data_IF_272163454074
#
_entry.id   IF_272163454074
#
_cell.length_a   1.000
_cell.length_b   1.000
_cell.length_c   1.000
_cell.angle_alpha   90.00
_cell.angle_beta   90.00
_cell.angle_gamma   90.00
#
_symmetry.space_group_name_H-M   'P 1'
#
loop_
_entity.id
_entity.type
_entity.pdbx_description
1 polymer ?
#
# COMPACT_ATOMS: atom_id res chain seq x y z
N UNK A 1 59.20 16.65 -34.55
CA UNK A 1 60.05 17.50 -33.73
C UNK A 1 59.21 17.99 -32.36
N UNK A 2 60.06 17.91 -31.28
CA UNK A 2 59.64 18.09 -29.91
C UNK A 2 58.13 18.06 -29.30
N UNK A 3 58.51 17.33 -28.60
CA UNK A 3 58.85 16.97 -27.39
C UNK A 3 58.45 17.57 -25.68
N UNK A 4 57.44 17.13 -25.31
CA UNK A 4 57.26 16.28 -23.71
C UNK A 4 57.53 17.58 -22.70
N UNK A 5 56.97 18.12 -21.71
CA UNK A 5 57.07 18.33 -20.61
C UNK A 5 56.02 17.80 -19.30
N UNK A 6 56.61 16.90 -18.61
CA UNK A 6 55.96 15.92 -17.76
C UNK A 6 55.85 17.06 -16.35
N UNK A 7 55.18 17.20 -15.50
CA UNK A 7 54.74 18.11 -14.43
C UNK A 7 55.22 16.92 -13.14
N UNK A 8 56.15 16.73 -12.53
CA UNK A 8 56.25 15.68 -11.47
C UNK A 8 55.36 17.06 -10.29
N UNK A 9 54.06 16.24 -9.60
CA UNK A 9 53.84 16.38 -8.04
C UNK A 9 54.40 15.48 -7.36
N UNK A 10 55.50 16.04 -6.38
CA UNK A 10 55.85 15.53 -5.53
C UNK A 10 55.10 15.84 -3.80
N UNK A 11 54.47 14.48 -3.38
CA UNK A 11 53.45 14.84 -1.98
C UNK A 11 54.29 14.60 -0.97
N UNK A 12 55.23 15.19 -0.10
CA UNK A 12 55.89 15.38 1.24
C UNK A 12 54.82 14.38 2.16
N UNK A 13 55.22 12.71 2.70
CA UNK A 13 54.75 12.16 3.91
C UNK A 13 55.34 12.76 4.88
N UNK A 14 54.63 14.04 5.88
CA UNK A 14 54.83 13.97 7.07
C UNK A 14 54.65 13.17 8.12
N UNK A 15 55.89 12.06 8.90
CA UNK A 15 56.27 11.37 9.75
C UNK A 15 55.90 11.59 11.08
N UNK A 16 54.68 11.76 11.85
CA UNK A 16 54.36 12.05 13.08
C UNK A 16 54.96 10.50 14.01
N UNK A 17 56.02 10.77 14.44
CA UNK A 17 56.54 10.04 15.77
C UNK A 17 56.39 10.44 16.79
N UNK A 18 55.13 9.80 17.70
CA UNK A 18 55.03 10.01 18.96
C UNK A 18 55.53 9.11 19.34
N UNK A 19 56.75 9.35 20.09
CA UNK A 19 57.05 7.85 21.11
C UNK A 19 56.58 7.65 22.48
N UNK A 20 56.24 6.57 23.07
CA UNK A 20 55.91 6.43 24.65
C UNK A 20 56.70 6.81 25.41
N UNK A 21 55.81 7.51 26.07
CA UNK A 21 56.42 7.13 28.12
C UNK A 21 55.09 6.28 28.57
N UNK A 22 55.55 4.87 28.97
CA UNK A 22 54.99 4.20 29.85
C UNK A 22 54.96 4.81 30.94
N UNK A 23 53.74 3.81 31.62
CA UNK A 23 53.56 3.47 33.07
C UNK A 23 52.60 2.27 33.20
N UNK A 24 53.42 1.68 33.15
CA UNK A 24 52.95 0.23 33.88
C UNK A 24 52.86 0.31 35.22
N UNK A 25 52.33 -0.65 36.35
CA UNK A 25 51.13 -1.62 35.72
C UNK A 25 50.56 -1.98 37.34
N UNK A 26 49.66 -2.38 37.57
CA UNK A 26 49.38 -3.67 38.27
C UNK A 26 47.59 -3.57 38.85
N UNK A 27 47.22 -5.16 38.69
CA UNK A 27 45.93 -5.97 37.91
C UNK A 27 44.82 -5.76 39.32
N UNK A 28 43.98 -5.73 38.58
CA UNK A 28 42.33 -5.66 40.09
C UNK A 28 41.60 -6.27 39.78
N UNK A 29 40.83 -7.28 39.41
CA UNK A 29 39.66 -8.11 39.56
C UNK A 29 38.62 -7.61 38.37
N UNK A 30 38.14 -8.40 37.42
CA UNK A 30 36.83 -8.82 37.13
C UNK A 30 35.74 -8.57 38.13
N UNK A 31 34.73 -7.57 37.82
CA UNK A 31 33.60 -7.97 38.34
C UNK A 31 32.28 -7.38 37.26
N UNK A 32 31.75 -8.36 36.64
CA UNK A 32 30.47 -8.46 35.90
C UNK A 32 29.55 -7.64 36.65
N UNK A 33 28.90 -6.33 36.17
CA UNK A 33 28.42 -5.78 36.98
C UNK A 33 27.00 -5.05 34.74
N UNK A 34 26.44 -5.76 34.81
CA UNK A 34 25.95 -5.54 33.78
C UNK A 34 24.29 -5.19 34.30
N UNK A 35 23.69 -3.85 34.22
CA UNK A 35 23.11 -2.91 33.80
C UNK A 35 22.42 -2.27 33.07
N UNK A 36 22.35 -2.78 31.65
CA UNK A 36 21.10 -1.79 30.46
C UNK A 36 19.90 -2.42 31.30
N UNK A 37 19.28 -1.12 31.29
CA UNK A 37 18.14 -1.00 31.66
C UNK A 37 16.91 -1.76 30.58
N UNK A 38 16.72 -3.30 30.83
CA UNK A 38 16.01 -3.89 29.96
C UNK A 38 14.42 -3.35 30.06
N UNK A 39 14.22 -2.28 29.55
CA UNK A 39 12.77 -1.62 29.47
C UNK A 39 12.24 -2.77 28.52
N UNK A 40 11.06 -3.54 29.44
CA UNK A 40 9.88 -4.56 29.66
C UNK A 40 9.15 -3.38 28.76
N UNK A 41 8.91 -3.62 27.27
CA UNK A 41 8.16 -2.93 26.47
C UNK A 41 6.93 -4.37 26.74
N UNK A 42 6.14 -3.91 27.52
CA UNK A 42 4.32 -4.67 27.76
C UNK A 42 3.89 -4.18 26.15
N UNK A 43 3.72 -5.42 25.28
CA UNK A 43 3.16 -5.98 24.36
C UNK A 43 1.93 -6.78 24.61
N UNK A 44 0.86 -6.01 24.23
CA UNK A 44 -0.50 -6.61 24.66
C UNK A 44 -0.57 -7.98 23.89
N UNK A 45 -0.40 -9.42 24.45
CA UNK A 45 -0.12 -10.33 24.21
C UNK A 45 -1.71 -10.97 23.60
N UNK A 46 -2.47 -10.75 22.89
CA UNK A 46 -3.01 -11.88 22.06
C UNK A 46 -3.31 -11.51 20.71
N UNK A 47 -3.56 -12.36 19.75
CA UNK A 47 -4.03 -12.25 17.94
C UNK A 47 -5.08 -11.35 18.26
N UNK A 48 -5.07 -10.37 18.67
CA UNK A 48 -6.61 -9.62 18.58
C UNK A 48 -7.37 -9.86 16.77
N UNK A 49 -8.61 -10.10 16.80
CA UNK A 49 -9.14 -10.32 15.88
C UNK A 49 -8.52 -8.83 14.68
N UNK A 50 -8.14 -8.85 13.25
CA UNK A 50 -8.06 -8.15 12.62
C UNK A 50 -9.24 -7.79 12.28
N UNK A 51 -9.43 -6.13 12.43
CA UNK A 51 -10.50 -5.24 12.71
C UNK A 51 -10.75 -4.43 11.51
N UNK A 52 -11.82 -4.27 11.03
CA UNK A 52 -12.22 -3.24 9.79
C UNK A 52 -12.45 -1.90 10.30
N UNK A 53 -12.70 -0.64 9.45
CA UNK A 53 -13.29 0.29 9.87
C UNK A 53 -14.16 1.05 9.11
N UNK A 54 -15.31 1.88 9.47
CA UNK A 54 -16.39 2.02 9.05
C UNK A 54 -16.78 2.85 7.76
N UNK A 55 -15.77 3.15 6.90
CA UNK A 55 -15.88 3.85 5.71
C UNK A 55 -15.24 3.08 5.24
N UNK A 56 -15.50 2.92 3.85
CA UNK A 56 -14.95 2.32 2.74
C UNK A 56 -14.22 2.92 1.84
N UNK A 57 -13.06 2.23 1.43
CA UNK A 57 -12.51 3.07 0.54
C UNK A 57 -11.77 2.29 -0.87
N UNK A 58 -12.25 2.92 -2.00
CA UNK A 58 -11.96 2.60 -3.05
C UNK A 58 -10.87 3.36 -3.79
N UNK A 59 -10.56 2.35 -5.33
CA UNK A 59 -9.95 3.10 -6.36
C UNK A 59 -10.54 3.42 -7.39
N UNK A 60 -9.84 4.11 -8.32
CA UNK A 60 -10.55 4.84 -9.38
C UNK A 60 -9.65 3.48 -10.73
N UNK A 61 -10.19 3.13 -11.31
CA UNK A 61 -9.40 1.83 -12.54
C UNK A 61 -9.71 2.80 -13.91
N UNK A 62 -8.71 2.39 -14.54
CA UNK A 62 -9.20 3.15 -16.15
C UNK A 62 -8.92 1.26 -17.00
N UNK A 63 -9.96 1.94 -17.76
CA UNK A 63 -9.81 0.89 -18.55
C UNK A 63 -9.92 1.46 -20.21
N UNK A 64 -8.82 1.03 -20.62
CA UNK A 64 -8.34 1.57 -21.86
C UNK A 64 -9.09 0.90 -23.05
N UNK A 65 -9.65 -0.66 -22.97
CA UNK A 65 -9.84 -1.65 -23.80
C UNK A 65 -11.54 -1.69 -24.21
N UNK A 66 -12.22 -1.37 -23.13
CA UNK A 66 -13.95 -1.59 -23.52
C UNK A 66 -14.26 0.31 -23.85
N UNK A 67 -14.73 -0.30 -25.17
CA UNK A 67 -15.46 1.15 -25.73
C UNK A 67 -16.46 1.57 -25.32
N UNK A 68 -16.13 2.85 -25.36
CA UNK A 68 -16.97 3.94 -24.53
C UNK A 68 -16.62 4.27 -22.93
N UNK A 69 -15.93 3.76 -22.88
CA UNK A 69 -14.98 3.63 -21.55
C UNK A 69 -13.72 4.04 -21.45
N UNK A 70 -13.32 4.50 -22.33
CA UNK A 70 -11.68 5.11 -22.80
C UNK A 70 -11.43 6.46 -22.31
N UNK A 71 -11.99 6.99 -21.70
CA UNK A 71 -12.09 8.36 -21.23
C UNK A 71 -12.74 8.23 -19.58
N UNK A 72 -13.02 7.22 -19.30
CA UNK A 72 -13.78 6.83 -17.54
C UNK A 72 -12.80 6.83 -16.71
N UNK A 73 -12.56 7.13 -15.61
CA UNK A 73 -12.19 6.74 -14.57
C UNK A 73 -13.41 6.02 -13.80
N UNK A 74 -13.17 4.98 -13.67
CA UNK A 74 -14.27 3.94 -13.36
C UNK A 74 -14.06 3.56 -11.58
N UNK A 75 -15.21 3.89 -10.59
CA UNK A 75 -14.92 3.23 -9.63
C UNK A 75 -15.87 2.44 -9.27
N UNK A 76 -15.67 0.63 -8.74
CA UNK A 76 -16.09 -0.08 -9.20
C UNK A 76 -16.73 -0.17 -7.48
N UNK A 77 -18.24 -0.88 -7.31
CA UNK A 77 -18.38 -1.10 -5.93
C UNK A 77 -19.21 -2.79 -5.49
N UNK A 78 -18.31 -3.56 -6.92
CA UNK A 78 -18.82 -5.10 -6.92
C UNK A 78 -18.35 -5.58 -5.58
N UNK A 79 -17.68 -5.19 -5.28
CA UNK A 79 -17.12 -5.98 -3.69
C UNK A 79 -18.06 -5.98 -2.35
N UNK A 80 -18.85 -4.32 -3.00
CA UNK A 80 -20.31 -4.14 -2.17
C UNK A 80 -21.50 -4.43 -2.74
N UNK A 81 -21.68 -4.75 -3.52
CA UNK A 81 -23.14 -4.62 -4.46
C UNK A 81 -23.47 -5.99 -4.54
N UNK A 82 -24.23 -7.08 -3.72
CA UNK A 82 -24.42 -8.61 -4.16
C UNK A 82 -25.85 -8.59 -5.30
N UNK A 83 -24.73 -9.36 -6.21
CA UNK A 83 -25.25 -9.81 -7.73
C UNK A 83 -26.56 -10.85 -7.24
N UNK A 84 -27.48 -11.25 -7.74
CA UNK A 84 -28.44 -12.32 -8.01
C UNK A 84 -28.76 -13.06 -8.87
N UNK A 85 -28.65 -14.22 -9.30
CA UNK A 85 -29.42 -15.44 -9.87
C UNK A 85 -30.93 -14.84 -10.56
N UNK A 86 -31.36 -14.53 -9.50
CA UNK A 86 -33.24 -14.32 -9.21
C UNK A 86 -33.51 -13.01 -10.58
N UNK A 87 -34.55 -13.28 -11.64
CA UNK A 87 -34.94 -12.06 -12.83
C UNK A 87 -34.86 -11.17 -11.97
N UNK A 88 -35.88 -11.27 -10.92
CA UNK A 88 -36.43 -10.15 -10.51
C UNK A 88 -35.22 -9.11 -9.48
N UNK A 89 -33.70 -9.43 -9.57
CA UNK A 89 -33.02 -9.41 -9.12
C UNK A 89 -31.65 -8.26 -10.04
N UNK A 90 -31.81 -8.59 -11.11
CA UNK A 90 -30.37 -8.44 -11.99
C UNK A 90 -30.17 -6.88 -11.98
N UNK A 91 -29.08 -6.83 -11.82
CA UNK A 91 -27.92 -5.87 -12.38
C UNK A 91 -28.07 -5.12 -13.32
N UNK A 92 -28.38 -5.70 -14.46
CA UNK A 92 -28.42 -4.87 -15.77
C UNK A 92 -29.48 -5.09 -16.59
N UNK A 93 -29.71 -4.60 -17.48
CA UNK A 93 -30.82 -4.80 -18.55
C UNK A 93 -30.28 -5.78 -19.55
N UNK A 94 -31.45 -6.79 -20.16
CA UNK A 94 -31.36 -7.27 -20.72
C UNK A 94 -30.25 -7.07 -21.89
N UNK A 95 -29.71 -7.78 -22.49
CA UNK A 95 -28.23 -7.12 -23.07
C UNK A 95 -28.36 -8.05 -24.58
N UNK A 96 -29.22 -9.25 -24.32
CA UNK A 96 -28.96 -10.40 -25.87
C UNK A 96 -28.64 -10.03 -26.99
N UNK A 97 -29.74 -9.08 -27.59
CA UNK A 97 -29.15 -8.53 -29.10
C UNK A 97 -28.96 -7.40 -29.10
N UNK A 98 -28.07 -6.90 -27.81
CA UNK A 98 -26.79 -5.62 -28.63
C UNK A 98 -25.89 -6.17 -28.94
N UNK A 99 -25.20 -5.04 -29.77
CA UNK A 99 -24.05 -5.50 -30.31
C UNK A 99 -22.63 -5.49 -29.48
N UNK A 100 -21.58 -6.47 -29.56
CA UNK A 100 -20.34 -6.25 -28.49
C UNK A 100 -19.79 -4.87 -28.23
N UNK A 101 -19.41 -4.07 -28.82
CA UNK A 101 -19.18 -2.51 -28.93
C UNK A 101 -20.34 -1.89 -27.94
N UNK A 102 -21.37 -2.04 -27.55
CA UNK A 102 -22.35 -1.13 -26.49
C UNK A 102 -22.60 -2.15 -26.15
N UNK A 103 -21.96 -2.89 -25.31
CA UNK A 103 -22.30 -4.02 -23.95
C UNK A 103 -21.18 -3.89 -23.69
N UNK A 104 -20.04 -3.32 -23.76
CA UNK A 104 -18.56 -3.53 -23.41
C UNK A 104 -18.78 -2.30 -21.91
N UNK A 105 -19.59 -1.04 -22.13
CA UNK A 105 -20.18 -0.05 -21.55
C UNK A 105 -21.30 0.99 -21.22
N UNK A 106 -22.05 0.24 -20.23
CA UNK A 106 -23.25 1.58 -20.48
C UNK A 106 -24.01 2.02 -19.34
N UNK A 107 -24.80 2.91 -19.52
CA UNK A 107 -25.01 3.62 -18.21
C UNK A 107 -26.46 2.90 -17.24
N UNK A 108 -26.46 2.91 -16.34
CA UNK A 108 -28.04 2.05 -15.49
C UNK A 108 -28.60 3.30 -15.27
N UNK A 109 -29.63 3.43 -15.55
CA UNK A 109 -30.73 4.26 -15.40
C UNK A 109 -32.44 3.73 -14.65
N UNK A 110 -32.71 4.53 -13.92
CA UNK A 110 -33.89 4.13 -13.65
C UNK A 110 -34.03 2.77 -12.46
N UNK A 111 -34.57 1.87 -12.53
CA UNK A 111 -35.18 0.92 -11.59
C UNK A 111 -33.30 0.19 -11.29
N UNK A 112 -32.38 0.10 -12.06
CA UNK A 112 -31.18 -0.55 -12.03
C UNK A 112 -30.37 0.89 -10.76
N UNK A 113 -30.67 1.59 -11.35
CA UNK A 113 -30.01 2.85 -10.35
C UNK A 113 -30.62 2.70 -8.78
N UNK A 114 -31.99 2.89 -8.58
CA UNK A 114 -32.69 2.68 -7.39
C UNK A 114 -32.46 1.74 -6.82
N UNK A 115 -32.06 0.28 -7.34
CA UNK A 115 -31.70 -0.91 -7.17
C UNK A 115 -30.16 -1.28 -6.35
N UNK A 116 -29.15 -0.43 -7.46
CA UNK A 116 -28.14 -0.27 -7.16
C UNK A 116 -28.07 0.45 -5.63
N UNK A 117 -28.24 1.62 -5.67
CA UNK A 117 -28.30 2.78 -4.12
C UNK A 117 -28.69 2.13 -3.00
N UNK A 118 -29.88 0.86 -3.58
CA UNK A 118 -30.55 0.52 -2.14
C UNK A 118 -29.79 -0.36 -1.39
N UNK A 119 -29.43 -1.04 -2.49
CA UNK A 119 -28.31 -2.58 -2.28
C UNK A 119 -26.76 -1.86 -1.66
N UNK A 120 -26.63 -1.30 -2.26
CA UNK A 120 -25.08 -0.73 -1.17
C UNK A 120 -25.63 0.10 -0.27
N UNK A 121 -26.48 1.28 0.32
CA UNK A 121 -27.16 1.66 1.00
C UNK A 121 -26.39 3.98 0.61
N UNK A 122 -25.70 3.38 -0.56
CA UNK A 122 -25.41 4.68 -1.13
C UNK A 122 -26.28 5.48 -1.37
N UNK A 123 -26.61 7.02 -0.97
CA UNK A 123 -27.63 8.00 -1.16
C UNK A 123 -27.18 8.83 -2.50
N UNK A 124 -28.40 9.21 -3.36
CA UNK A 124 -28.02 10.22 -4.26
C UNK A 124 -27.61 11.97 -3.74
N UNK A 125 -27.50 11.83 -2.35
CA UNK A 125 -27.36 13.26 -1.62
C UNK A 125 -25.88 13.13 -1.49
N UNK A 126 -25.22 11.28 -1.20
CA UNK A 126 -24.33 11.60 -0.89
C UNK A 126 -22.93 11.87 -1.73
N UNK A 127 -21.88 12.18 -1.26
CA UNK A 127 -20.77 12.76 -2.26
C UNK A 127 -19.56 11.52 -2.44
N UNK A 128 -18.97 11.20 -3.47
CA UNK A 128 -17.69 10.85 -3.97
C UNK A 128 -16.88 11.74 -3.66
N UNK A 129 -15.50 11.15 -3.05
CA UNK A 129 -14.29 11.95 -2.68
C UNK A 129 -13.31 11.24 -3.28
N UNK A 130 -12.90 12.09 -4.06
CA UNK A 130 -11.36 11.44 -4.82
C UNK A 130 -10.29 12.39 -4.38
N UNK A 131 -9.16 11.55 -3.51
CA UNK A 131 -8.07 12.46 -3.40
C UNK A 131 -6.66 11.65 -3.35
N UNK A 132 -6.32 12.47 -4.10
CA UNK A 132 -4.87 12.16 -4.11
C UNK A 132 -3.93 12.21 -3.09
N UNK A 133 -3.54 11.67 -2.35
CA UNK A 133 -2.70 10.97 -1.36
C UNK A 133 -0.91 11.89 -1.30
N UNK A 134 -0.52 11.71 -2.75
CA UNK A 134 0.75 11.85 -2.84
C UNK A 134 0.61 13.61 -3.01
N UNK A 135 -0.25 14.36 -3.16
CA UNK A 135 -0.47 15.70 -3.69
C UNK A 135 -1.16 16.36 -2.82
N UNK A 136 -1.80 15.47 -1.72
CA UNK A 136 -2.92 16.31 -0.92
C UNK A 136 -3.93 16.90 -1.32
N UNK A 137 -4.50 16.53 -2.76
CA UNK A 137 -5.32 17.34 -3.68
C UNK A 137 -6.94 16.32 -3.53
N UNK A 138 -7.95 16.97 -3.11
CA UNK A 138 -9.02 16.36 -3.24
C UNK A 138 -10.33 17.46 -4.07
N UNK A 139 -10.96 16.24 -4.75
CA UNK A 139 -12.25 17.02 -5.43
C UNK A 139 -13.39 16.06 -4.69
N UNK A 140 -14.71 16.48 -5.19
CA UNK A 140 -15.75 15.61 -4.63
C UNK A 140 -16.85 15.73 -5.86
N UNK A 141 -17.66 14.97 -5.88
CA UNK A 141 -18.53 14.62 -6.79
C UNK A 141 -20.18 14.46 -5.81
N UNK A 142 -21.50 15.12 -6.00
CA UNK A 142 -22.84 14.97 -5.90
C UNK A 142 -22.97 13.15 -6.37
N UNK A 143 -23.32 12.45 -6.06
CA UNK A 143 -23.54 11.01 -6.31
C UNK A 143 -24.85 11.02 -7.52
N UNK A 144 -25.95 12.10 -7.39
CA UNK A 144 -26.73 12.24 -8.02
C UNK A 144 -26.19 12.87 -9.46
N UNK A 145 -25.36 13.55 -9.50
CA UNK A 145 -24.38 13.64 -10.88
C UNK A 145 -23.46 12.95 -11.80
N UNK A 146 -23.40 12.00 -11.03
CA UNK A 146 -22.44 10.84 -11.43
C UNK A 146 -23.30 9.76 -12.48
N UNK A 147 -22.87 9.04 -13.52
CA UNK A 147 -23.71 8.40 -14.21
C UNK A 147 -23.25 7.01 -13.13
N UNK A 148 -24.17 5.98 -13.08
CA UNK A 148 -23.63 4.70 -12.65
C UNK A 148 -23.93 3.83 -14.05
N UNK A 149 -23.24 3.19 -13.93
CA UNK A 149 -22.43 2.35 -15.30
C UNK A 149 -21.90 0.99 -15.14
N UNK A 150 -22.62 0.13 -15.79
CA UNK A 150 -21.87 -1.28 -15.98
C UNK A 150 -20.83 -1.25 -17.22
N UNK A 151 -19.95 -1.59 -16.23
CA UNK A 151 -18.61 -1.95 -17.35
C UNK A 151 -17.80 -3.24 -17.51
N UNK A 152 -17.89 -4.12 -18.80
CA UNK A 152 -17.47 -5.58 -18.54
C UNK A 152 -16.07 -5.73 -18.14
N UNK A 153 -16.24 -6.65 -17.20
CA UNK A 153 -14.36 -7.16 -16.53
C UNK A 153 -13.52 -7.48 -17.53
N UNK A 154 -12.40 -7.12 -16.90
CA UNK A 154 -10.72 -7.61 -17.95
C UNK A 154 -10.65 -8.83 -18.33
N UNK A 155 -11.21 -9.47 -18.02
CA UNK A 155 -11.53 -11.44 -18.23
C UNK A 155 -12.12 -11.42 -19.77
N UNK A 156 -13.18 -10.88 -19.82
CA UNK A 156 -14.25 -11.04 -20.81
C UNK A 156 -13.76 -10.66 -22.30
N UNK A 157 -14.06 -11.25 -23.35
CA UNK A 157 -14.04 -11.19 -25.09
C UNK A 157 -14.93 -11.45 -25.56
N UNK A 158 -14.90 -10.98 -26.80
CA UNK A 158 -16.12 -11.04 -27.93
C UNK A 158 -16.76 -12.34 -28.10
N UNK A 159 -15.38 -13.18 -28.39
CA UNK A 159 -15.64 -14.95 -28.30
C UNK A 159 -16.30 -15.41 -27.34
N UNK A 160 -16.60 -14.81 -26.39
CA UNK A 160 -17.25 -15.49 -25.27
C UNK A 160 -19.05 -15.73 -25.34
N UNK A 161 -18.94 -16.57 -25.10
CA UNK A 161 -20.63 -17.33 -25.33
C UNK A 161 -21.98 -16.44 -25.25
N UNK A 162 -21.84 -15.63 -23.94
CA UNK A 162 -22.92 -15.18 -23.05
C UNK A 162 -22.54 -14.01 -22.56
N UNK A 163 -22.44 -13.07 -22.14
CA UNK A 163 -22.50 -12.08 -20.84
C UNK A 163 -23.39 -11.75 -20.21
N UNK A 164 -23.59 -12.07 -18.73
CA UNK A 164 -24.48 -11.94 -17.93
C UNK A 164 -24.01 -11.01 -16.58
N UNK A 165 -25.08 -10.31 -15.78
CA UNK A 165 -24.46 -9.51 -14.94
C UNK A 165 -23.20 -9.41 -14.18
N UNK A 166 -23.23 -11.02 -13.73
CA UNK A 166 -21.11 -11.08 -13.63
C UNK A 166 -20.29 -11.18 -14.27
N UNK A 167 -20.73 -10.87 -15.19
CA UNK A 167 -19.65 -10.15 -16.16
C UNK A 167 -19.29 -8.89 -16.18
N UNK A 168 -19.81 -7.95 -15.46
CA UNK A 168 -19.89 -6.89 -15.45
C UNK A 168 -19.86 -6.43 -13.86
N UNK A 169 -18.36 -4.86 -14.25
CA UNK A 169 -18.03 -4.01 -13.06
C UNK A 169 -19.41 -2.99 -12.86
N UNK A 170 -20.26 -3.15 -12.23
CA UNK A 170 -21.06 -1.97 -11.34
C UNK A 170 -20.52 -0.98 -10.52
N UNK A 171 -20.69 0.27 -10.74
CA UNK A 171 -20.37 1.54 -10.09
C UNK A 171 -20.14 2.94 -10.59
N UNK A 172 -19.57 3.80 -10.59
CA UNK A 172 -19.72 4.85 -11.05
C UNK A 172 -18.69 5.50 -11.65
N UNK A 173 -19.20 5.92 -13.37
CA UNK A 173 -17.73 6.83 -14.31
C UNK A 173 -17.49 8.10 -13.69
N UNK A 174 -16.16 8.93 -13.86
CA UNK A 174 -16.29 9.66 -13.85
C UNK A 174 -15.08 10.31 -15.07
N UNK A 175 -15.80 11.33 -15.85
CA UNK A 175 -14.80 12.09 -16.84
C UNK A 175 -13.55 12.26 -16.80
N UNK A 176 -12.29 11.87 -17.35
CA UNK A 176 -10.69 12.27 -17.05
C UNK A 176 -10.44 13.55 -17.15
N UNK A 177 -11.72 14.35 -17.51
CA UNK A 177 -10.95 15.53 -17.92
C UNK A 177 -11.72 16.01 -16.42
N UNK A 178 -12.19 15.78 -15.77
CA UNK A 178 -13.28 16.14 -14.85
C UNK A 178 -12.33 15.78 -13.40
N UNK A 179 -10.61 14.62 -13.51
CA UNK A 179 -9.82 14.56 -12.59
C UNK A 179 -8.67 15.08 -12.96
N UNK A 180 -8.51 15.58 -14.05
CA UNK A 180 -6.82 16.06 -14.54
C UNK A 180 -6.16 16.71 -13.20
N UNK A 181 -6.89 17.79 -12.42
CA UNK A 181 -6.37 18.48 -11.65
C UNK A 181 -5.80 17.70 -10.39
N UNK A 182 -6.42 16.15 -10.00
CA UNK A 182 -6.29 15.18 -9.27
C UNK A 182 -5.74 13.91 -9.69
N UNK A 183 -5.89 13.58 -10.74
CA UNK A 183 -4.85 11.83 -11.71
C UNK A 183 -3.64 12.47 -11.95
N UNK A 184 -2.70 11.64 -11.82
CA UNK A 184 -1.52 11.31 -12.63
C UNK A 184 -2.23 10.53 -13.97
N UNK A 185 -1.30 9.82 -14.18
CA UNK A 185 -1.74 9.19 -15.91
C UNK A 185 -2.16 7.94 -15.50
N UNK A 186 -2.34 7.43 -14.51
CA UNK A 186 -2.61 6.01 -13.97
C UNK A 186 -3.53 6.05 -12.77
N UNK A 187 -3.24 7.22 -11.92
CA UNK A 187 -4.13 7.16 -10.84
C UNK A 187 -3.49 6.69 -9.44
N UNK A 188 -2.17 6.15 -9.62
CA UNK A 188 -1.83 5.56 -8.84
C UNK A 188 -1.69 6.02 -7.23
N UNK A 189 -2.30 6.74 -7.15
CA UNK A 189 -2.07 7.52 -5.83
C UNK A 189 -2.99 8.49 -5.40
N UNK A 190 -4.13 7.81 -6.04
CA UNK A 190 -5.56 8.35 -6.03
C UNK A 190 -6.80 7.33 -4.69
N UNK A 191 -7.53 7.58 -3.75
CA UNK A 191 -8.24 6.59 -3.54
C UNK A 191 -9.53 7.50 -3.18
N UNK A 192 -10.52 6.84 -3.28
CA UNK A 192 -11.77 7.41 -3.31
C UNK A 192 -12.80 6.51 -1.80
N UNK A 193 -13.61 7.66 -1.44
CA UNK A 193 -14.61 7.33 -0.40
C UNK A 193 -15.65 8.04 -1.25
N UNK A 194 -17.15 7.00 -0.75
CA UNK A 194 -18.29 8.10 -0.38
C UNK A 194 -19.10 7.85 0.70
N UNK A 195 -19.86 8.70 0.74
CA UNK A 195 -20.50 9.66 1.88
C UNK A 195 -21.07 11.10 2.44
N UNK A 196 -21.88 11.27 3.20
CA UNK A 196 -22.06 12.47 3.16
C UNK A 196 -20.97 13.37 3.63
N UNK A 197 -19.85 12.56 4.36
CA UNK A 197 -18.60 13.74 4.93
C UNK A 197 -17.08 13.06 4.56
N UNK A 198 -16.76 13.61 3.93
CA UNK A 198 -15.14 14.04 3.38
C UNK A 198 -14.68 12.77 4.67
N UNK A 199 -13.72 11.61 4.57
CA UNK A 199 -13.08 11.18 5.45
C UNK A 199 -11.45 11.71 5.61
N UNK A 200 -10.89 12.13 4.42
CA UNK A 200 -9.37 12.15 4.64
C UNK A 200 -9.05 13.47 5.19
N UNK A 201 -8.04 13.68 5.78
CA UNK A 201 -7.27 14.29 6.12
C UNK A 201 -6.76 15.33 4.76
N UNK A 202 -6.91 16.08 4.20
CA UNK A 202 -6.81 16.94 2.84
C UNK A 202 -5.00 17.62 2.81
N UNK A 203 -3.71 16.48 3.17
CA UNK A 203 -2.52 16.81 3.25
C UNK A 203 -1.76 15.46 2.44
N UNK A 204 -0.97 16.31 1.76
CA UNK A 204 0.06 15.24 1.03
C UNK A 204 0.39 13.81 2.38
N UNK A 205 0.73 13.24 1.88
CA UNK A 205 1.44 11.75 2.88
C UNK A 205 2.94 11.56 2.70
N UNK A 206 3.51 11.18 3.21
CA UNK A 206 5.31 11.08 3.24
C UNK A 206 5.53 9.42 2.81
N UNK A 207 6.00 9.94 1.55
CA UNK A 207 6.86 8.76 1.29
C UNK A 207 7.65 8.00 2.08
N UNK A 208 8.06 6.50 1.70
CA UNK A 208 8.74 5.97 2.71
C UNK A 208 9.51 5.70 1.87
N UNK A 209 11.16 6.45 1.89
CA UNK A 209 12.51 6.37 0.63
C UNK A 209 13.38 5.76 1.44
N UNK A 210 13.94 4.05 1.31
CA UNK A 210 14.63 3.32 1.83
C UNK A 210 15.87 3.73 1.44
N UNK A 211 16.72 3.29 2.47
CA UNK A 211 18.71 3.43 2.05
C UNK A 211 18.76 1.75 2.55
N UNK A 212 19.72 1.07 2.27
CA UNK A 212 20.78 -0.12 2.62
C UNK A 212 21.42 0.46 3.58
N UNK A 213 21.49 -0.08 4.53
CA UNK A 213 22.13 -0.32 5.81
C UNK A 213 22.84 -2.24 6.01
N UNK A 214 23.61 -2.14 7.30
CA UNK A 214 24.07 -3.54 7.49
C UNK A 214 22.90 -4.23 8.44
N UNK A 215 23.19 -5.52 8.39
CA UNK A 215 22.00 -6.06 9.13
C UNK A 215 21.94 -5.99 10.21
N UNK A 216 22.75 -6.04 10.99
CA UNK A 216 22.94 -5.44 12.62
C UNK A 216 22.70 -4.15 13.08
N UNK A 217 22.09 -3.11 11.95
CA UNK A 217 21.28 -2.53 12.32
C UNK A 217 19.88 -2.46 12.68
N UNK A 218 19.18 -3.74 12.10
CA UNK A 218 17.81 -4.34 12.41
C UNK A 218 17.88 -4.11 14.16
N UNK A 219 16.69 -3.36 14.51
CA UNK A 219 16.41 -3.40 15.91
C UNK A 219 16.44 -4.78 16.59
N UNK A 220 16.57 -4.89 17.61
CA UNK A 220 16.55 -6.27 18.92
C UNK A 220 15.49 -5.65 19.68
N UNK A 221 14.53 -5.70 19.23
CA UNK A 221 12.98 -5.58 19.89
C UNK A 221 12.43 -7.05 20.01
N UNK A 222 11.48 -7.23 20.86
CA UNK A 222 10.81 -7.77 21.00
C UNK A 222 9.58 -8.35 20.08
N UNK A 223 9.94 -9.31 18.84
CA UNK A 223 8.20 -9.41 18.10
C UNK A 223 7.63 -9.79 18.94
N UNK A 224 6.36 -9.62 17.89
CA UNK A 224 5.52 -10.70 18.08
C UNK A 224 6.00 -12.02 18.14
N UNK A 225 5.21 -12.58 18.85
CA UNK A 225 5.13 -14.48 18.85
C UNK A 225 4.53 -15.29 17.49
N UNK A 226 3.41 -14.55 16.93
CA UNK A 226 2.92 -15.42 15.50
C UNK A 226 4.49 -15.30 14.42
N UNK A 227 5.40 -14.23 14.78
CA UNK A 227 6.23 -13.74 13.41
C UNK A 227 7.30 -14.25 14.29
N UNK A 228 7.70 -14.19 15.34
CA UNK A 228 8.87 -15.10 16.03
C UNK A 228 8.99 -16.65 15.52
N UNK A 229 7.62 -17.00 15.67
CA UNK A 229 7.42 -18.38 15.07
C UNK A 229 8.07 -18.78 13.46
N UNK A 230 7.61 -17.79 12.52
CA UNK A 230 7.48 -17.70 11.02
C UNK A 230 8.98 -17.48 10.91
N UNK A 231 9.72 -16.71 11.51
CA UNK A 231 11.22 -16.06 11.38
C UNK A 231 11.81 -17.18 11.65
N UNK A 232 11.88 -18.41 12.05
CA UNK A 232 12.46 -19.43 12.41
C UNK A 232 12.99 -20.28 11.18
N UNK A 233 11.96 -19.86 9.69
CA UNK A 233 12.57 -20.98 8.69
C UNK A 233 12.99 -19.69 7.50
N UNK A 234 13.09 -18.61 7.87
CA UNK A 234 14.30 -17.75 6.99
C UNK A 234 15.43 -17.07 8.16
N UNK A 235 16.31 -17.33 6.54
CA UNK A 235 17.59 -16.25 6.71
C UNK A 235 17.30 -15.14 6.59
N UNK A 236 18.19 -14.05 6.93
CA UNK A 236 18.41 -12.65 6.85
C UNK A 236 19.24 -12.35 5.80
N UNK A 237 18.71 -11.36 5.18
CA UNK A 237 19.60 -10.93 4.14
C UNK A 237 19.70 -9.31 4.52
N UNK A 238 19.89 -8.23 3.20
CA UNK A 238 19.64 -6.78 3.54
C UNK A 238 18.43 -5.93 4.51
N UNK A 239 18.92 -5.27 5.46
CA UNK A 239 18.48 -4.40 6.12
C UNK A 239 18.62 -2.90 5.34
N UNK A 240 17.01 -2.69 5.22
CA UNK A 240 16.64 -1.16 4.75
C UNK A 240 15.98 -0.05 6.08
N UNK A 241 16.75 1.21 5.88
CA UNK A 241 16.30 2.22 6.81
C UNK A 241 15.34 3.50 6.25
N UNK A 242 14.39 3.84 6.71
CA UNK A 242 14.02 5.07 6.67
C UNK A 242 13.55 6.09 7.66
N UNK A 243 14.41 7.03 7.66
CA UNK A 243 13.79 8.10 9.19
C UNK A 243 12.93 9.34 8.77
N UNK A 244 11.88 9.59 9.35
CA UNK A 244 10.87 10.62 9.14
C UNK A 244 10.65 11.01 10.76
N UNK A 245 11.05 12.19 11.09
CA UNK A 245 10.38 13.08 12.01
C UNK A 245 10.82 11.92 13.54
N UNK A 246 10.04 11.53 13.83
CA UNK A 246 10.54 10.50 15.31
C UNK A 246 9.95 9.26 15.24
N UNK A 247 10.05 8.68 13.54
CA UNK A 247 9.62 7.15 13.21
C UNK A 247 10.65 6.92 12.66
N UNK A 248 11.00 5.82 13.27
CA UNK A 248 12.04 5.19 12.72
C UNK A 248 11.50 3.84 11.78
N UNK A 249 11.86 3.38 10.39
CA UNK A 249 11.19 2.28 9.60
C UNK A 249 12.22 1.46 9.69
N UNK A 250 12.30 0.19 9.93
CA UNK A 250 13.50 -0.87 9.47
C UNK A 250 12.55 -2.13 8.41
N UNK A 251 12.96 -2.52 7.20
CA UNK A 251 12.81 -3.61 6.54
C UNK A 251 13.81 -4.33 6.66
N UNK A 252 13.83 -5.27 6.92
CA UNK A 252 14.67 -6.81 6.57
C UNK A 252 14.12 -7.44 5.48
N UNK A 253 14.99 -7.69 4.68
CA UNK A 253 14.88 -8.83 3.66
C UNK A 253 15.01 -10.50 4.10
N UNK A 254 13.89 -11.23 3.83
CA UNK A 254 14.40 -12.62 4.32
C UNK A 254 14.17 -13.51 3.46
N UNK A 255 14.82 -14.36 3.44
CA UNK A 255 14.38 -15.93 2.48
C UNK A 255 14.50 -17.17 3.23
N UNK A 256 13.84 -18.33 2.68
CA UNK A 256 13.28 -19.62 2.92
C UNK A 256 14.61 -20.27 3.43
N UNK A 257 14.53 -20.64 4.09
CA UNK A 257 16.14 -21.79 4.36
C UNK A 257 15.73 -23.39 3.59
N UNK A 258 14.84 -23.53 3.64
CA UNK A 258 14.54 -24.93 3.62
C UNK A 258 13.41 -25.91 2.89
N UNK A 259 12.55 -24.65 1.52
CA UNK A 259 11.46 -25.27 0.96
C UNK A 259 12.04 -25.27 -0.32
N UNK A 260 11.48 -26.24 -0.93
CA UNK A 260 11.58 -26.39 -2.68
C UNK A 260 11.28 -25.23 -3.27
N UNK A 261 10.67 -24.20 -2.73
CA UNK A 261 9.82 -23.05 -3.52
C UNK A 261 10.93 -21.86 -3.47
N UNK A 262 12.35 -21.45 -2.19
CA UNK A 262 12.71 -20.66 -2.26
C UNK A 262 12.26 -19.25 -1.73
N UNK A 263 11.13 -19.26 -1.08
CA UNK A 263 10.01 -18.03 -1.04
C UNK A 263 10.62 -16.65 -0.15
N UNK A 264 10.52 -16.01 -0.27
CA UNK A 264 10.73 -14.49 0.00
C UNK A 264 10.20 -13.95 0.66
N UNK A 265 10.63 -12.89 1.98
CA UNK A 265 9.47 -12.59 2.50
C UNK A 265 10.18 -10.98 3.57
N UNK A 266 9.45 -10.33 3.49
CA UNK A 266 10.00 -8.65 4.21
C UNK A 266 9.92 -8.43 5.49
N UNK A 267 10.39 -8.51 6.79
CA UNK A 267 9.98 -7.98 8.30
C UNK A 267 9.88 -6.49 8.59
N UNK A 268 8.84 -5.76 8.16
CA UNK A 268 9.02 -4.63 8.60
C UNK A 268 8.23 -4.19 9.99
N UNK A 269 9.05 -3.16 10.24
CA UNK A 269 8.81 -2.43 11.76
C UNK A 269 9.02 -1.09 12.09
N UNK A 270 8.30 -0.42 12.85
CA UNK A 270 8.51 1.39 12.85
C UNK A 270 8.22 1.35 14.26
N UNK A 271 9.54 2.46 14.68
CA UNK A 271 10.17 2.96 15.99
C UNK A 271 9.54 4.23 16.08
N UNK A 272 8.93 4.30 17.26
CA UNK A 272 8.93 5.42 17.68
C UNK A 272 10.09 6.29 18.72
N UNK A 273 10.99 7.36 18.12
CA UNK A 273 12.13 7.18 19.08
C UNK A 273 12.08 7.99 20.18
N UNK A 274 10.99 8.62 20.02
CA UNK A 274 10.67 9.37 21.24
C UNK A 274 10.52 8.79 22.46
N UNK A 275 9.21 7.89 22.29
CA UNK A 275 8.65 6.96 22.94
C UNK A 275 9.24 5.49 23.84
N UNK A 276 10.14 5.13 22.51
CA UNK A 276 11.17 3.62 22.13
C UNK A 276 10.11 2.34 21.99
N UNK A 277 8.58 2.84 22.00
CA UNK A 277 7.79 1.68 21.05
C UNK A 277 7.29 1.40 20.01
N UNK A 278 7.41 0.55 19.80
CA UNK A 278 7.13 -0.11 18.21
C UNK A 278 5.62 -0.02 18.23
N UNK A 279 5.55 0.74 16.74
CA UNK A 279 4.48 1.29 16.16
C UNK A 279 3.74 0.99 15.05
N UNK A 280 4.60 -0.46 14.43
CA UNK A 280 4.08 -1.54 13.45
C UNK A 280 5.29 -2.40 13.53
N UNK A 281 4.80 -3.61 12.95
CA UNK A 281 5.34 -5.00 12.88
C UNK A 281 4.39 -5.69 12.04
N UNK A 282 5.12 -5.65 11.09
CA UNK A 282 4.19 -7.07 10.05
C UNK A 282 5.54 -7.86 9.34
N UNK A 283 5.05 -9.25 8.63
CA UNK A 283 5.87 -10.06 8.32
C UNK A 283 5.24 -10.21 6.74
N UNK A 284 5.62 -9.73 5.68
CA UNK A 284 5.30 -10.29 4.47
C UNK A 284 5.81 -10.97 3.83
N UNK A 285 5.29 -12.05 3.42
CA UNK A 285 5.16 -13.46 2.41
C UNK A 285 4.65 -13.61 0.81
N UNK A 286 5.45 -14.13 0.22
CA UNK A 286 5.21 -14.08 -0.87
C UNK A 286 4.46 -15.78 -0.86
N UNK A 287 3.08 -15.42 -1.63
CA UNK A 287 2.30 -16.84 -2.31
C UNK A 287 2.06 -16.39 -3.36
N UNK A 288 0.96 -17.45 -4.27
CA UNK A 288 0.37 -16.85 -5.65
C UNK A 288 -0.21 -15.71 -5.61
N UNK A 289 -1.23 -15.33 -4.68
CA UNK A 289 -2.02 -14.20 -4.88
C UNK A 289 -1.12 -12.81 -4.41
N UNK A 290 -0.20 -13.37 -3.94
CA UNK A 290 0.52 -11.51 -3.43
C UNK A 290 2.23 -11.75 -3.37
N UNK A 291 2.85 -10.84 -4.58
CA UNK A 291 3.93 -10.13 -4.39
C UNK A 291 4.46 -9.14 -3.30
N UNK A 292 6.04 -9.31 -3.00
CA UNK A 292 6.09 -7.96 -2.34
C UNK A 292 6.53 -7.05 -2.89
N UNK A 293 5.99 -5.79 -2.92
CA UNK A 293 6.44 -4.79 -3.68
C UNK A 293 7.93 -4.52 -3.36
N UNK A 294 8.36 -3.65 -4.48
CA UNK A 294 9.59 -2.92 -4.17
C UNK A 294 9.80 -2.16 -3.34
N UNK A 295 11.23 -1.83 -2.59
CA UNK A 295 10.78 -0.54 -1.61
C UNK A 295 11.49 0.78 -2.63
N UNK A 296 10.85 1.79 -2.42
CA UNK A 296 11.00 3.02 -2.58
C UNK A 296 12.55 3.95 -2.67
N UNK A 297 12.98 3.81 -3.88
CA UNK A 297 14.32 4.41 -4.04
C UNK A 297 15.36 3.50 -4.03
N UNK A 298 15.43 2.42 -3.88
CA UNK A 298 16.33 0.95 -3.89
C UNK A 298 16.47 0.91 -5.05
N UNK A 299 15.76 0.61 -6.17
CA UNK A 299 16.14 0.72 -7.62
C UNK A 299 16.12 1.87 -8.29
N UNK A 300 17.24 2.67 -8.87
CA UNK A 300 17.43 3.16 -10.07
C UNK A 300 16.58 3.63 -10.71
N UNK A 301 15.90 2.77 -10.97
CA UNK A 301 14.92 3.02 -12.80
C UNK A 301 13.71 2.49 -12.39
N UNK A 302 13.27 2.35 -10.78
CA UNK A 302 11.94 1.96 -10.75
C UNK A 302 10.95 3.11 -10.69
N UNK A 303 9.99 3.40 -11.06
CA UNK A 303 9.27 4.77 -11.08
C UNK A 303 8.03 4.66 -10.19
N UNK A 304 7.88 3.42 -9.60
CA UNK A 304 6.92 2.74 -8.58
C UNK A 304 7.37 3.42 -7.60
N UNK A 305 6.08 4.37 -6.73
CA UNK A 305 6.32 4.88 -5.42
C UNK A 305 5.15 4.34 -4.89
N UNK A 306 5.49 3.36 -4.41
CA UNK A 306 4.64 2.61 -3.69
C UNK A 306 4.29 2.52 -2.23
N UNK A 307 5.69 2.49 -1.12
CA UNK A 307 5.01 2.72 0.45
C UNK A 307 4.98 4.11 0.78
N UNK A 308 3.92 4.82 1.47
CA UNK A 308 3.50 5.59 1.90
C UNK A 308 2.98 5.57 3.35
N UNK A 309 3.38 6.78 4.46
CA UNK A 309 3.01 6.99 5.90
C UNK A 309 2.37 8.45 6.15
N UNK A 310 1.55 8.28 6.85
CA UNK A 310 1.05 9.89 7.73
C UNK A 310 -0.04 9.61 8.18
N UNK A 311 -0.82 11.01 8.41
CA UNK A 311 -2.40 11.02 8.52
C UNK A 311 -3.54 11.21 7.45
N UNK A 312 -3.32 10.04 6.84
CA UNK A 312 -4.45 9.81 6.18
C UNK A 312 -6.03 10.42 6.14
N UNK A 313 -6.26 10.04 7.42
CA UNK A 313 -7.99 10.08 7.95
C UNK A 313 -7.91 11.18 9.13
N UNK A 314 -8.95 11.52 9.43
CA UNK A 314 -9.45 13.03 10.20
C UNK A 314 -9.56 12.07 11.65
N UNK A 315 -8.89 12.60 12.33
CA UNK A 315 -9.31 11.38 13.80
C UNK A 315 -9.08 10.60 14.01
N UNK A 316 -8.17 9.86 13.18
CA UNK A 316 -7.70 8.48 13.21
C UNK A 316 -6.10 8.55 13.70
N UNK A 317 -5.19 7.27 13.74
CA UNK A 317 -3.93 6.94 13.60
C UNK A 317 -3.66 7.81 12.58
N UNK A 318 -2.31 7.65 12.25
CA UNK A 318 -1.61 7.66 11.22
C UNK A 318 -1.66 6.62 10.47
N UNK A 319 -1.33 6.18 8.94
CA UNK A 319 -1.16 5.23 8.35
C UNK A 319 -0.03 4.63 7.90
N UNK A 320 0.36 3.59 7.23
CA UNK A 320 1.07 2.65 6.60
C UNK A 320 1.00 1.79 5.52
N UNK A 321 1.23 1.70 4.08
CA UNK A 321 0.54 0.65 3.52
C UNK A 321 1.83 0.56 2.06
N UNK A 322 1.51 -0.11 1.43
CA UNK A 322 1.94 -0.12 -0.17
C UNK A 322 3.38 -0.82 -0.25
N UNK A 323 3.29 -2.09 0.66
CA UNK A 323 4.38 -3.39 0.87
C UNK A 323 4.06 -4.70 0.29
N UNK A 324 3.01 -5.00 -0.18
CA UNK A 324 2.74 -5.57 -1.37
C UNK A 324 1.67 -5.37 -2.72
N UNK A 325 2.05 -6.23 -3.54
CA UNK A 325 1.64 -6.04 -5.00
C UNK A 325 0.57 -7.29 -5.12
N UNK A 326 -0.92 -7.57 -5.20
CA UNK A 326 -1.83 -8.39 -5.27
C UNK A 326 -2.13 -8.69 -6.54
N UNK A 327 -1.92 -10.07 -6.69
CA UNK A 327 -2.96 -10.60 -7.88
C UNK A 327 -4.01 -11.28 -7.69
N UNK A 328 -4.48 -10.99 -5.96
CA UNK A 328 -5.76 -11.86 -6.03
C UNK A 328 -5.91 -11.07 -4.54
N UNK A 329 -7.07 -10.58 -4.12
CA UNK A 329 -7.39 -9.33 -3.26
C UNK A 329 -6.98 -8.08 -3.51
N UNK A 330 -7.02 -7.25 -2.17
CA UNK A 330 -6.81 -5.72 -2.56
C UNK A 330 -6.04 -5.57 -1.18
N UNK A 331 -5.64 -4.42 -1.74
CA UNK A 331 -3.88 -4.16 -0.51
C UNK A 331 -5.15 -3.23 0.59
N UNK A 332 -4.01 -3.23 1.59
CA UNK A 332 -4.41 -3.14 2.99
C UNK A 332 -3.68 -1.68 3.36
N UNK A 333 -4.39 -0.66 4.29
CA UNK A 333 -3.95 0.20 5.04
C UNK A 333 -4.16 0.14 6.63
N UNK A 334 -2.88 -0.28 6.75
CA UNK A 334 -2.54 -0.21 8.31
C UNK A 334 -2.74 1.16 9.10
N UNK A 335 -3.07 0.98 10.39
CA UNK A 335 -3.23 2.04 11.40
C UNK A 335 -1.80 2.02 12.19
N UNK A 336 -0.68 3.03 12.29
CA UNK A 336 -0.21 2.73 13.54
C UNK A 336 -0.37 3.19 14.52
N UNK A 337 0.19 2.13 15.97
CA UNK A 337 -0.26 1.83 16.97
C UNK A 337 -0.93 1.48 17.10
N UNK A 338 -1.78 0.55 16.14
CA UNK A 338 -2.82 -0.19 16.25
C UNK A 338 -3.66 -0.96 14.90
N UNK A 339 -1.77 -2.01 15.26
CA UNK A 339 -1.89 -2.76 13.60
C UNK A 339 -2.80 -3.54 12.92
N UNK A 340 -3.63 -3.68 14.21
CA UNK A 340 -4.76 -5.47 14.25
C UNK A 340 -5.90 -4.42 13.69
N UNK A 341 -5.84 -3.01 13.63
CA UNK A 341 -7.02 -2.06 12.66
C UNK A 341 -6.40 -1.61 11.57
N UNK A 342 -7.72 -2.45 10.45
CA UNK A 342 -7.00 -1.66 8.83
C UNK A 342 -8.13 -1.27 8.47
N UNK A 343 -7.92 -1.20 7.08
CA UNK A 343 -9.10 -0.64 5.78
C UNK A 343 -8.24 -1.76 4.83
N UNK A 344 -9.34 -2.39 4.01
CA UNK A 344 -9.19 -3.60 2.71
C UNK A 344 -9.83 -2.32 2.15
N UNK A 345 -8.72 -2.27 0.72
CA UNK A 345 -9.34 -1.56 0.09
C UNK A 345 -10.36 -2.12 -0.88
N UNK A 346 -11.50 -1.35 -1.81
CA UNK A 346 -12.40 -2.37 -2.80
C UNK A 346 -11.97 -1.99 -3.97
N UNK A 347 -11.19 -3.17 -4.41
CA UNK A 347 -10.59 -2.83 -6.16
C UNK A 347 -11.14 -4.19 -7.02
N UNK A 348 -12.32 -4.42 -6.57
CA UNK A 348 -13.04 -5.36 -7.74
C UNK A 348 -12.43 -6.85 -7.52
N UNK A 349 -12.03 -7.72 -6.25
CA UNK A 349 -11.15 -9.27 -6.70
C UNK A 349 -12.08 -9.86 -6.55
N UNK A 350 -12.54 -9.97 -7.88
CA UNK A 350 -13.66 -10.77 -8.70
C UNK A 350 -12.96 -12.52 -9.23
N UNK A 351 -11.72 -12.92 -8.28
CA UNK A 351 -10.91 -14.24 -8.66
C UNK A 351 -11.39 -15.07 -7.39
#
# INVERSE_FOLDING_TARGET
>A
MNSIKSVKVSLQIMLFVVLFTSCGSTPSKSTKDSTTPEVSIQYSAASQPKLSEEFKIYYVRWEERAKGAENIGFISFSDDYPLSEHPDSLAIPDISDMPYDSIQYFELTGKYREQFLNKTGVSEDDKLFVFNYSTGKIQSFLIKKLPLSALINPYASEGDATFDQFSYMIGFGIDRSMLSEIGGDYYNHVLVSVGKKNPFLVKKLNLITWSKVDSEKFPAVKFRSDIVSELKNFRKLETNICQLDTLHFFAQELKEEKADYNRSARHVIVINTKSGKVEFEELYTENESVGIAHLNGIFKDSRETNQWTGQLFKNRSPVIFGFTNNSFGCSLIYFMGQPQRFIYTKCDSRH
#
